data_IF_015611978476
#
_entry.id   IF_015611978476
#
_cell.length_a   1.000
_cell.length_b   1.000
_cell.length_c   1.000
_cell.angle_alpha   90.00
_cell.angle_beta   90.00
_cell.angle_gamma   90.00
#
_symmetry.space_group_name_H-M   'P 1'
#
loop_
_entity.id
_entity.type
_entity.pdbx_description
1 polymer ?
#
# COMPACT_ATOMS: atom_id res chain seq x y z
N UNK A 1 11.37 29.27 12.00
CA UNK A 1 11.90 28.34 11.22
C UNK A 1 11.51 26.93 12.30
N UNK A 2 10.93 25.94 11.55
CA UNK A 2 10.92 24.78 12.69
C UNK A 2 12.09 24.00 12.12
N UNK A 3 12.94 23.08 12.83
CA UNK A 3 13.99 22.59 12.93
C UNK A 3 14.44 21.49 13.78
N UNK A 4 14.26 20.45 13.33
CA UNK A 4 14.32 19.12 13.88
C UNK A 4 15.76 18.47 13.89
N UNK A 5 16.15 17.83 14.65
CA UNK A 5 17.46 16.97 14.43
C UNK A 5 17.14 15.66 15.28
N UNK A 6 17.38 14.72 14.49
CA UNK A 6 17.29 12.72 14.78
C UNK A 6 18.19 12.39 14.82
N UNK A 7 18.76 11.33 16.04
CA UNK A 7 19.92 10.87 15.99
C UNK A 7 19.92 9.73 16.39
N UNK A 8 20.73 9.00 15.69
CA UNK A 8 20.70 7.36 16.15
C UNK A 8 21.80 6.67 16.37
N UNK A 9 22.75 5.55 17.00
CA UNK A 9 23.87 4.33 16.15
C UNK A 9 22.85 3.92 15.19
N UNK A 10 21.47 3.80 14.51
CA UNK A 10 21.75 3.10 13.01
C UNK A 10 20.47 3.75 12.37
N UNK A 11 21.59 4.64 11.92
CA UNK A 11 20.81 5.41 10.68
C UNK A 11 20.96 5.02 9.60
N UNK A 12 19.99 4.31 8.47
CA UNK A 12 20.31 4.27 7.01
C UNK A 12 20.55 5.46 6.61
N UNK A 13 21.86 4.76 5.55
CA UNK A 13 23.10 6.22 4.93
C UNK A 13 22.65 5.69 3.68
N UNK A 14 23.52 6.67 2.96
CA UNK A 14 23.15 7.43 1.74
C UNK A 14 23.27 6.05 0.84
N UNK A 15 23.77 4.82 0.48
CA UNK A 15 24.24 3.83 0.06
C UNK A 15 22.71 3.09 -0.16
N UNK A 16 21.98 3.17 0.68
CA UNK A 16 20.94 2.34 1.48
C UNK A 16 21.24 1.34 1.53
N UNK A 17 22.71 0.79 1.63
CA UNK A 17 22.95 -0.84 2.20
C UNK A 17 23.90 -0.47 3.53
N UNK A 18 24.21 0.67 4.15
CA UNK A 18 25.32 0.80 5.17
C UNK A 18 23.98 0.88 6.36
N UNK A 19 24.24 0.92 7.71
CA UNK A 19 23.35 1.24 8.83
C UNK A 19 24.89 1.87 9.67
N UNK A 20 24.46 2.89 10.28
CA UNK A 20 25.22 3.35 10.99
C UNK A 20 25.01 4.70 12.42
N UNK A 21 25.87 5.09 12.85
CA UNK A 21 25.76 6.05 13.56
C UNK A 21 25.67 7.55 12.97
N UNK A 22 24.23 8.18 12.72
CA UNK A 22 24.29 9.44 11.72
C UNK A 22 23.52 10.31 12.83
N UNK A 23 23.25 11.80 11.95
CA UNK A 23 22.20 12.46 12.71
C UNK A 23 21.67 13.75 11.46
N UNK A 24 20.49 13.13 11.37
CA UNK A 24 19.43 13.48 10.15
C UNK A 24 18.92 15.08 10.83
N UNK A 25 19.58 16.27 10.24
CA UNK A 25 18.93 17.76 10.40
C UNK A 25 17.67 17.70 8.93
N UNK A 26 16.68 17.83 9.88
CA UNK A 26 15.18 18.31 9.13
C UNK A 26 15.14 20.22 9.10
N UNK A 27 14.65 20.47 8.38
CA UNK A 27 14.76 22.15 8.48
C UNK A 27 13.49 22.55 7.36
N UNK A 28 12.56 23.01 8.07
CA UNK A 28 10.97 23.40 7.34
C UNK A 28 10.51 22.23 6.57
N UNK A 29 10.82 21.02 7.30
CA UNK A 29 9.94 20.02 6.78
C UNK A 29 10.81 19.01 5.93
N UNK A 30 12.70 19.80 5.34
CA UNK A 30 12.48 19.02 4.68
C UNK A 30 14.23 18.92 5.04
N UNK A 31 14.57 17.56 4.85
CA UNK A 31 15.89 16.93 4.80
C UNK A 31 17.12 17.71 4.80
N UNK A 32 18.10 18.58 5.43
CA UNK A 32 19.00 19.66 4.99
C UNK A 32 20.14 19.00 5.02
N UNK A 33 20.47 18.26 6.31
CA UNK A 33 21.44 17.09 6.61
C UNK A 33 21.54 15.92 7.17
N UNK A 34 22.62 15.23 6.93
CA UNK A 34 22.63 13.72 7.35
C UNK A 34 24.45 14.07 7.46
N UNK A 35 24.69 13.68 8.77
CA UNK A 35 25.84 13.77 9.03
C UNK A 35 26.51 12.34 9.70
N UNK A 36 27.21 11.87 9.17
CA UNK A 36 27.74 10.18 9.45
C UNK A 36 28.38 10.33 10.27
N UNK A 37 28.66 9.09 11.63
CA UNK A 37 29.56 9.43 12.39
C UNK A 37 29.17 9.61 13.70
N UNK A 38 30.11 9.24 14.80
CA UNK A 38 29.29 9.18 16.24
C UNK A 38 29.72 10.74 17.19
N UNK A 39 29.76 11.75 16.57
CA UNK A 39 30.01 13.15 16.71
C UNK A 39 29.21 14.22 16.04
N UNK A 40 28.32 14.79 17.05
CA UNK A 40 27.44 15.59 16.67
C UNK A 40 27.68 16.56 17.94
N UNK A 41 28.61 17.98 17.32
CA UNK A 41 29.21 18.63 18.25
C UNK A 41 28.82 20.05 18.41
N UNK A 42 27.38 20.23 17.62
CA UNK A 42 26.67 21.04 17.66
C UNK A 42 25.33 20.99 18.84
N UNK A 43 25.27 22.47 19.13
CA UNK A 43 24.30 22.59 20.86
C UNK A 43 22.90 21.68 20.20
N UNK A 44 22.83 20.59 21.12
CA UNK A 44 21.53 19.89 21.40
C UNK A 44 20.26 20.21 22.37
N UNK A 45 19.01 20.37 21.51
CA UNK A 45 18.35 20.47 22.28
C UNK A 45 17.15 19.23 23.04
N UNK A 46 17.06 19.04 24.00
CA UNK A 46 16.95 17.66 24.70
C UNK A 46 15.00 18.02 24.46
N UNK A 47 14.27 19.59 24.30
CA UNK A 47 13.26 19.79 24.24
C UNK A 47 12.38 19.29 22.57
N UNK A 48 13.08 19.46 21.52
CA UNK A 48 12.66 19.37 20.29
C UNK A 48 13.32 18.58 19.49
N UNK A 49 14.86 18.31 20.43
CA UNK A 49 15.36 16.91 18.97
C UNK A 49 14.94 16.10 19.47
N UNK A 50 15.34 14.84 18.76
CA UNK A 50 14.76 13.11 18.87
C UNK A 50 15.92 12.71 19.20
N UNK A 51 16.20 11.77 20.25
CA UNK A 51 17.23 10.53 20.32
C UNK A 51 16.58 8.96 20.09
N UNK A 52 17.56 8.62 19.30
CA UNK A 52 16.36 7.40 18.94
C UNK A 52 17.80 6.57 19.79
N UNK A 53 18.69 6.48 20.01
CA UNK A 53 19.54 5.47 20.58
C UNK A 53 19.91 4.85 19.73
N UNK A 54 19.20 3.46 20.00
CA UNK A 54 20.02 2.43 18.95
C UNK A 54 18.54 1.58 18.45
N UNK A 55 17.72 2.43 18.22
CA UNK A 55 16.39 2.22 17.03
C UNK A 55 16.72 2.26 15.63
N UNK A 56 16.62 2.32 14.95
CA UNK A 56 16.80 1.95 13.61
C UNK A 56 16.21 3.09 12.73
N UNK A 57 16.51 4.44 12.37
CA UNK A 57 15.99 5.48 11.04
C UNK A 57 16.49 5.14 9.80
N UNK A 58 15.10 5.06 8.99
CA UNK A 58 15.11 4.78 7.86
C UNK A 58 13.85 5.65 7.06
N UNK A 59 13.32 6.17 6.33
CA UNK A 59 12.69 6.60 5.15
C UNK A 59 11.47 6.38 5.76
N UNK A 60 10.77 7.09 5.98
CA UNK A 60 9.03 6.68 6.53
C UNK A 60 8.46 5.95 4.76
N UNK A 61 7.21 4.75 5.48
CA UNK A 61 6.96 4.07 4.57
C UNK A 61 5.92 4.26 3.79
N UNK A 62 5.84 4.64 2.15
CA UNK A 62 4.67 4.71 1.50
C UNK A 62 3.75 3.44 0.77
N UNK A 63 2.63 3.79 1.46
CA UNK A 63 1.63 2.50 1.32
C UNK A 63 1.17 2.54 -0.17
N UNK A 64 0.92 2.20 -1.73
CA UNK A 64 0.52 2.45 -2.46
C UNK A 64 -0.32 2.25 -2.89
N UNK A 65 -1.46 1.19 -1.62
CA UNK A 65 -3.04 0.44 -2.07
C UNK A 65 -3.37 0.60 -0.72
N UNK A 66 -4.01 1.62 -0.53
CA UNK A 66 -4.96 1.72 1.13
C UNK A 66 -6.21 1.71 0.57
N UNK A 67 -7.63 1.53 1.14
CA UNK A 67 -8.97 2.15 0.48
C UNK A 67 -9.06 2.78 2.34
N UNK A 68 -9.46 4.09 1.57
CA UNK A 68 -9.95 4.99 2.56
C UNK A 68 -11.06 5.19 1.99
N UNK A 69 -12.87 4.79 3.10
CA UNK A 69 -14.08 4.58 1.92
C UNK A 69 -14.75 5.81 2.32
N UNK A 70 -13.95 6.89 3.02
CA UNK A 70 -14.39 8.29 3.11
C UNK A 70 -14.31 8.84 1.72
N UNK A 71 -15.26 10.08 1.31
CA UNK A 71 -17.07 10.41 2.07
C UNK A 71 -17.44 8.93 1.78
N UNK A 72 -18.64 8.77 2.53
CA UNK A 72 -20.15 8.13 1.85
C UNK A 72 -19.98 6.66 3.14
N UNK A 73 -18.87 6.39 2.90
CA UNK A 73 -18.95 4.35 3.72
C UNK A 73 -17.72 4.90 4.77
N UNK A 74 -18.03 5.90 5.55
CA UNK A 74 -16.74 6.15 6.58
C UNK A 74 -16.42 5.42 7.59
N UNK A 75 -17.88 4.77 8.19
CA UNK A 75 -17.64 3.61 9.06
C UNK A 75 -16.88 2.00 8.29
N UNK A 76 -16.73 2.05 7.31
CA UNK A 76 -15.67 0.60 7.02
C UNK A 76 -14.38 1.56 7.28
N UNK A 77 -13.90 2.39 7.12
CA UNK A 77 -12.66 3.30 7.11
C UNK A 77 -12.51 4.88 6.82
N UNK A 78 -12.54 5.79 7.82
CA UNK A 78 -12.23 6.93 7.34
C UNK A 78 -10.48 7.48 7.42
N UNK A 79 -10.63 8.47 7.05
CA UNK A 79 -9.14 9.08 6.80
C UNK A 79 -8.20 9.43 8.18
N UNK A 80 -9.03 9.66 9.43
CA UNK A 80 -8.92 9.71 10.51
C UNK A 80 -8.34 8.54 10.84
N UNK A 81 -8.78 7.47 10.77
CA UNK A 81 -8.65 6.25 11.49
C UNK A 81 -7.55 5.08 11.10
N UNK A 82 -7.47 5.47 9.27
CA UNK A 82 -6.66 4.93 8.13
C UNK A 82 -5.20 5.75 8.58
N UNK A 83 -5.45 7.06 8.70
CA UNK A 83 -3.81 7.68 8.92
C UNK A 83 -3.32 7.89 10.05
N UNK A 84 -4.31 7.31 10.89
CA UNK A 84 -3.77 6.87 12.45
C UNK A 84 -3.12 5.67 12.46
N UNK A 85 -3.79 4.87 11.52
CA UNK A 85 -3.39 3.26 12.05
C UNK A 85 -1.85 3.41 10.57
N UNK A 86 -1.87 4.28 9.75
CA UNK A 86 -1.08 3.85 9.24
C UNK A 86 0.65 4.80 9.70
N UNK A 87 0.14 6.02 10.53
CA UNK A 87 1.48 6.80 11.43
C UNK A 87 2.13 5.66 12.28
N UNK A 88 0.80 4.22 13.02
CA UNK A 88 1.21 3.62 14.69
C UNK A 88 2.02 2.11 13.53
N UNK A 89 1.83 2.40 12.20
CA UNK A 89 2.87 0.90 11.57
C UNK A 89 4.17 2.09 10.37
N UNK A 90 4.39 2.65 11.04
CA UNK A 90 5.40 3.81 10.39
C UNK A 90 5.53 4.24 9.17
N UNK A 91 4.27 4.10 8.63
CA UNK A 91 4.08 4.74 7.37
C UNK A 91 3.75 6.30 7.20
N UNK A 92 3.95 6.94 5.96
CA UNK A 92 4.19 8.31 6.52
C UNK A 92 3.15 9.17 5.33
N UNK A 93 2.63 7.79 3.98
CA UNK A 93 2.19 8.57 3.22
C UNK A 93 1.48 7.50 2.43
N UNK A 94 -0.03 7.67 2.41
CA UNK A 94 -1.06 6.56 2.24
C UNK A 94 -1.19 6.51 0.53
N UNK A 95 -1.62 5.97 -0.53
CA UNK A 95 -2.44 6.18 -1.87
C UNK A 95 -3.67 5.55 -1.77
N UNK A 96 -4.75 6.51 -1.73
CA UNK A 96 -5.96 6.11 -1.56
C UNK A 96 -6.17 5.74 -2.47
N UNK A 97 -7.31 4.64 -2.64
CA UNK A 97 -8.49 3.67 -3.79
C UNK A 97 -9.17 4.28 -4.17
N UNK A 98 -9.54 4.70 -5.42
CA UNK A 98 -10.82 5.01 -5.83
C UNK A 98 -12.26 4.44 -5.35
N UNK A 99 -11.90 3.90 -5.17
CA UNK A 99 -13.47 2.93 -5.00
C UNK A 99 -14.16 2.81 -3.76
N UNK A 100 -14.70 2.32 -3.03
CA UNK A 100 -16.11 2.63 -1.65
C UNK A 100 -16.61 3.33 -1.18
N UNK A 101 -15.45 4.40 -1.30
CA UNK A 101 -16.05 6.02 -1.39
C UNK A 101 -17.38 6.36 -2.11
N UNK A 102 -18.18 7.08 -1.07
CA UNK A 102 -19.29 7.87 -2.40
C UNK A 102 -19.07 9.15 -2.14
N UNK A 103 -19.27 9.49 -3.60
CA UNK A 103 -19.06 9.18 -4.90
C UNK A 103 -17.40 8.75 -5.14
N UNK A 104 -17.38 7.53 -5.82
CA UNK A 104 -16.56 6.79 -6.50
C UNK A 104 -15.37 8.02 -6.70
N UNK A 105 -14.20 8.08 -6.91
CA UNK A 105 -13.25 8.99 -7.35
C UNK A 105 -12.93 8.86 -8.81
N UNK A 106 -14.21 8.77 -9.92
CA UNK A 106 -14.08 8.54 -11.27
C UNK A 106 -14.36 9.61 -12.35
N UNK A 107 -14.92 10.51 -11.28
CA UNK A 107 -14.70 11.98 -12.39
C UNK A 107 -14.13 13.29 -11.51
N UNK A 108 -13.78 14.55 -12.12
CA UNK A 108 -13.09 15.51 -11.70
C UNK A 108 -13.72 15.81 -10.21
N UNK A 109 -14.66 16.01 -10.36
CA UNK A 109 -15.90 16.49 -9.18
C UNK A 109 -15.86 15.77 -7.96
N UNK A 110 -16.16 14.19 -8.39
CA UNK A 110 -15.76 13.10 -7.01
C UNK A 110 -13.99 13.39 -6.55
N UNK A 111 -13.41 13.64 -7.03
CA UNK A 111 -12.05 13.80 -6.43
C UNK A 111 -12.16 14.89 -6.00
N UNK A 112 -12.52 16.10 -6.21
CA UNK A 112 -12.60 16.83 -5.02
C UNK A 112 -13.36 17.11 -4.23
N UNK A 113 -14.68 16.71 -3.81
CA UNK A 113 -14.80 16.10 -2.97
C UNK A 113 -14.36 15.17 -1.88
N UNK A 114 -13.79 14.20 -2.40
CA UNK A 114 -12.68 13.18 -1.86
C UNK A 114 -11.71 14.47 -1.21
N UNK A 115 -11.03 15.16 -1.79
CA UNK A 115 -10.31 16.34 -0.94
C UNK A 115 -10.59 17.07 0.20
N UNK A 116 -12.34 17.43 0.18
CA UNK A 116 -11.92 18.44 1.01
C UNK A 116 -12.59 17.35 2.44
N UNK A 117 -12.47 16.11 2.43
CA UNK A 117 -12.88 15.44 3.44
C UNK A 117 -11.37 14.94 4.15
N UNK A 118 -10.30 14.31 3.16
CA UNK A 118 -8.99 14.20 3.63
C UNK A 118 -7.90 15.24 4.04
N UNK A 119 -8.36 16.57 3.76
CA UNK A 119 -7.56 17.86 4.10
C UNK A 119 -7.93 17.89 5.85
N UNK A 120 -9.19 17.54 6.00
CA UNK A 120 -9.32 17.74 7.48
C UNK A 120 -8.63 16.91 8.46
N UNK A 121 -8.29 15.53 7.98
CA UNK A 121 -8.10 14.50 9.07
C UNK A 121 -7.26 13.55 8.56
N UNK A 122 -6.09 13.84 8.39
CA UNK A 122 -4.89 13.57 7.42
C UNK A 122 -3.54 13.39 8.65
N UNK A 123 -3.12 12.43 9.54
CA UNK A 123 -2.12 12.65 10.31
C UNK A 123 -0.68 12.26 9.75
N UNK A 124 -1.22 11.78 8.36
CA UNK A 124 0.40 11.48 7.72
C UNK A 124 -0.07 11.68 6.14
N UNK A 125 0.80 11.54 5.38
CA UNK A 125 0.50 12.28 3.67
C UNK A 125 -0.33 11.31 2.98
N UNK A 126 -1.22 12.10 2.44
CA UNK A 126 -2.07 11.10 1.22
C UNK A 126 -2.44 11.93 -0.07
N UNK A 127 -2.14 10.95 -0.74
CA UNK A 127 -2.14 11.07 -2.34
C UNK A 127 -3.19 9.82 -2.99
N UNK A 128 -3.37 10.11 -4.04
CA UNK A 128 -5.10 9.73 -4.37
C UNK A 128 -4.40 9.21 -6.13
N UNK A 129 -5.44 7.65 -5.97
CA UNK A 129 -5.76 7.00 -7.56
C UNK A 129 -6.97 7.87 -7.93
N UNK A 130 -7.43 8.08 -9.10
CA UNK A 130 -8.31 7.72 -9.97
C UNK A 130 -9.03 6.49 -10.55
N UNK A 131 -10.36 6.51 -10.56
CA UNK A 131 -10.72 5.02 -11.49
C UNK A 131 -11.15 5.25 -12.88
N UNK A 132 -10.88 4.05 -13.57
CA UNK A 132 -11.24 4.23 -14.65
C UNK A 132 -12.23 2.79 -14.60
N UNK A 133 -13.52 3.32 -15.32
CA UNK A 133 -14.80 2.57 -15.51
C UNK A 133 -15.33 2.85 -16.74
N UNK A 134 -16.26 2.37 -17.20
CA UNK A 134 -17.05 2.16 -18.57
C UNK A 134 -17.36 3.77 -18.80
N UNK A 135 -17.20 4.31 -19.73
CA UNK A 135 -17.75 5.56 -20.23
C UNK A 135 -16.99 6.80 -19.90
N UNK A 136 -15.81 6.52 -18.81
CA UNK A 136 -15.49 8.00 -17.87
C UNK A 136 -14.01 7.95 -18.71
N UNK A 137 -13.69 7.61 -19.51
CA UNK A 137 -12.31 8.13 -20.22
C UNK A 137 -11.86 9.60 -20.59
N UNK A 138 -12.94 10.56 -20.66
CA UNK A 138 -12.87 12.08 -21.23
C UNK A 138 -12.46 12.50 -19.66
N UNK A 139 -12.68 12.03 -18.47
CA UNK A 139 -12.65 12.51 -17.20
C UNK A 139 -10.70 12.31 -16.86
N UNK A 140 -10.11 11.32 -17.73
CA UNK A 140 -8.91 11.31 -17.11
C UNK A 140 -7.88 12.30 -17.02
N UNK A 141 -7.78 13.08 -18.52
CA UNK A 141 -6.82 14.38 -18.40
C UNK A 141 -7.15 15.39 -17.56
N UNK A 142 -8.46 15.76 -17.36
CA UNK A 142 -8.89 16.59 -15.98
C UNK A 142 -8.43 16.07 -14.97
N UNK A 143 -8.31 14.82 -14.01
CA UNK A 143 -7.77 14.06 -13.28
C UNK A 143 -6.23 14.36 -13.26
N UNK A 144 -5.84 14.41 -14.22
CA UNK A 144 -4.27 14.53 -14.47
C UNK A 144 -3.91 15.07 -14.28
N UNK A 145 -4.32 16.43 -14.81
CA UNK A 145 -4.10 17.71 -14.34
C UNK A 145 -4.33 18.65 -13.11
N UNK A 146 -5.10 17.98 -12.27
CA UNK A 146 -5.77 18.09 -10.59
C UNK A 146 -4.74 17.22 -9.82
N UNK A 147 -3.72 16.10 -10.53
CA UNK A 147 -2.24 16.01 -9.35
C UNK A 147 -2.75 14.69 -9.13
N UNK A 148 -3.63 13.21 -9.78
CA UNK A 148 -3.87 12.36 -9.46
C UNK A 148 -2.70 11.42 -9.40
N UNK A 149 -2.48 10.44 -8.84
CA UNK A 149 -0.72 9.57 -9.20
C UNK A 149 -1.24 8.80 -10.03
N UNK A 150 -2.32 8.56 -10.51
CA UNK A 150 -2.54 7.59 -11.97
C UNK A 150 -4.25 7.29 -11.55
N UNK A 151 -4.00 5.54 -12.31
CA UNK A 151 -5.69 5.10 -12.48
C UNK A 151 -5.63 3.78 -12.19
N UNK A 152 -6.99 3.10 -11.38
CA UNK A 152 -7.22 1.84 -10.66
C UNK A 152 -8.37 1.20 -11.92
N UNK A 153 -8.92 0.10 -12.19
CA UNK A 153 -9.53 -0.61 -13.10
C UNK A 153 -10.00 -2.11 -12.41
N UNK A 154 -10.69 -2.31 -12.47
CA UNK A 154 -11.16 -3.63 -12.31
C UNK A 154 -11.68 -4.14 -13.35
N UNK A 155 -11.16 -6.08 -13.73
CA UNK A 155 -11.65 -6.55 -15.05
C UNK A 155 -12.66 -7.70 -14.57
N UNK A 156 -13.21 -7.68 -13.54
CA UNK A 156 -14.18 -8.40 -12.82
C UNK A 156 -14.94 -7.42 -12.30
N UNK A 157 -16.25 -7.59 -11.72
CA UNK A 157 -17.14 -7.27 -10.50
C UNK A 157 -15.90 -6.78 -9.16
N UNK A 158 -16.29 -5.46 -8.97
CA UNK A 158 -15.53 -4.88 -8.16
C UNK A 158 -16.37 -4.98 -6.74
N UNK A 159 -17.33 -5.47 -6.34
CA UNK A 159 -18.01 -5.92 -5.43
C UNK A 159 -18.73 -4.69 -4.95
N UNK A 160 -18.55 -3.82 -5.84
CA UNK A 160 -19.96 -2.82 -6.01
C UNK A 160 -20.17 -1.95 -7.29
N UNK A 161 -21.35 -1.19 -6.95
CA UNK A 161 -21.49 -1.20 -8.59
C UNK A 161 -21.70 0.27 -8.84
N UNK A 162 -20.83 1.06 -7.74
CA UNK A 162 -20.49 2.55 -8.41
C UNK A 162 -19.32 2.33 -8.53
N UNK A 163 -18.39 1.45 -8.81
CA UNK A 163 -17.48 1.22 -9.56
C UNK A 163 -17.33 0.31 -10.70
N UNK A 164 -18.17 -0.03 -11.93
CA UNK A 164 -18.20 -0.92 -12.54
C UNK A 164 -17.03 -1.23 -12.84
N UNK A 165 -16.94 -2.74 -13.80
CA UNK A 165 -15.75 -3.09 -14.05
C UNK A 165 -15.46 -2.92 -15.74
N UNK A 166 -14.12 -2.75 -16.17
CA UNK A 166 -14.25 -2.37 -17.50
C UNK A 166 -14.29 -3.32 -18.47
N UNK A 167 -14.39 -3.61 -19.61
CA UNK A 167 -14.16 -4.25 -20.52
C UNK A 167 -13.05 -3.66 -21.61
N UNK A 168 -12.73 -4.68 -22.28
CA UNK A 168 -11.19 -4.76 -23.25
C UNK A 168 -11.91 -3.42 -24.26
N UNK A 169 -12.87 -3.25 -24.43
CA UNK A 169 -13.30 -2.14 -25.39
C UNK A 169 -12.92 -0.89 -25.08
N UNK A 170 -13.47 -0.92 -23.51
CA UNK A 170 -13.39 0.54 -22.37
C UNK A 170 -11.61 0.63 -22.37
N UNK A 171 -10.72 -0.29 -22.00
CA UNK A 171 -10.09 -0.41 -21.76
C UNK A 171 -8.77 0.11 -23.04
N UNK A 172 -9.19 0.01 -24.51
CA UNK A 172 -8.88 0.62 -25.57
C UNK A 172 -8.85 2.60 -25.70
N UNK A 173 -10.18 2.64 -25.00
CA UNK A 173 -10.97 4.15 -25.06
C UNK A 173 -9.86 4.77 -24.01
N UNK A 174 -9.47 4.30 -22.67
CA UNK A 174 -8.73 4.89 -21.56
C UNK A 174 -7.35 4.51 -22.33
N UNK A 175 -6.96 3.88 -22.25
CA UNK A 175 -5.68 3.83 -23.01
C UNK A 175 -4.75 4.58 -23.96
N UNK A 176 -5.96 5.02 -24.41
CA UNK A 176 -5.80 6.07 -26.16
C UNK A 176 -5.47 7.31 -25.25
N UNK A 177 -6.56 7.36 -24.29
CA UNK A 177 -6.50 9.08 -23.37
C UNK A 177 -5.10 8.86 -22.69
N UNK A 178 -4.76 7.78 -21.90
CA UNK A 178 -3.72 8.07 -21.25
C UNK A 178 -2.32 8.33 -22.35
N UNK A 179 -2.17 7.77 -23.54
CA UNK A 179 -0.97 7.44 -24.13
C UNK A 179 -0.13 8.73 -24.11
N UNK A 180 1.17 9.01 -24.24
CA UNK A 180 2.11 10.04 -24.57
C UNK A 180 1.66 10.67 -22.96
N UNK A 181 1.23 10.24 -21.59
CA UNK A 181 1.32 11.08 -20.50
C UNK A 181 1.85 9.94 -19.85
N UNK A 182 2.09 10.74 -18.28
CA UNK A 182 3.26 9.64 -17.72
C UNK A 182 2.27 8.77 -16.09
N UNK A 183 1.02 9.10 -17.07
CA UNK A 183 0.17 8.24 -16.33
C UNK A 183 0.65 6.82 -15.69
N UNK A 184 0.20 6.29 -14.81
CA UNK A 184 0.11 4.52 -14.77
C UNK A 184 -1.31 3.96 -15.14
N UNK A 185 -1.49 2.74 -14.92
CA UNK A 185 -3.55 2.41 -15.13
C UNK A 185 -2.17 1.24 -14.24
N UNK A 186 -3.38 1.03 -12.56
CA UNK A 186 -3.61 0.01 -12.06
C UNK A 186 -4.81 -0.92 -12.62
N UNK A 187 -4.26 -2.53 -12.05
CA UNK A 187 -4.65 -3.26 -12.37
C UNK A 187 -5.15 -4.36 -11.19
N UNK A 188 -7.02 -4.79 -11.12
CA UNK A 188 -7.52 -5.53 -9.96
C UNK A 188 -7.50 -6.74 -11.53
N UNK A 189 -6.27 -7.64 -11.78
CA UNK A 189 -6.09 -8.51 -12.62
C UNK A 189 -6.97 -10.06 -12.27
N UNK A 190 -8.04 -9.76 -12.39
CA UNK A 190 -9.29 -11.07 -12.18
C UNK A 190 -10.10 -11.07 -13.60
N UNK A 191 -9.89 -11.87 -14.48
CA UNK A 191 -11.24 -12.47 -15.72
C UNK A 191 -12.27 -13.21 -15.66
N UNK A 192 -13.64 -13.55 -15.77
CA UNK A 192 -14.27 -14.78 -15.50
C UNK A 192 -13.38 -15.81 -16.29
N UNK A 193 -13.66 -17.23 -16.28
CA UNK A 193 -13.07 -18.31 -17.05
C UNK A 193 -14.39 -19.06 -17.49
N UNK A 194 -13.95 -19.54 -18.72
CA UNK A 194 -14.92 -20.44 -18.97
C UNK A 194 -15.09 -22.19 -18.64
N UNK A 195 -14.08 -21.64 -17.46
CA UNK A 195 -13.86 -23.33 -17.20
C UNK A 195 -14.93 -23.52 -15.98
N UNK A 196 -16.03 -25.00 -15.94
CA UNK A 196 -17.24 -25.58 -15.99
C UNK A 196 -16.46 -25.21 -14.19
N UNK A 197 -18.11 -24.73 -13.43
CA UNK A 197 -17.98 -24.83 -11.58
C UNK A 197 -17.09 -26.24 -11.24
N UNK A 198 -16.43 -26.41 -10.46
CA UNK A 198 -15.92 -27.20 -9.67
C UNK A 198 -17.33 -28.09 -8.55
N UNK A 199 -18.18 -29.02 -9.57
CA UNK A 199 -19.45 -29.32 -9.14
C UNK A 199 -19.00 -30.21 -7.58
N UNK A 200 -17.80 -30.27 -7.37
CA UNK A 200 -17.48 -31.01 -5.41
C UNK A 200 -18.81 -29.87 -4.56
N UNK A 201 -19.39 -30.71 -4.04
CA UNK A 201 -20.54 -30.26 -3.02
C UNK A 201 -19.07 -30.06 -1.99
N UNK A 202 -18.97 -28.64 -1.81
CA UNK A 202 -17.53 -28.18 -0.52
C UNK A 202 -18.77 -27.04 0.01
N UNK A 203 -18.67 -27.44 2.03
CA UNK A 203 -19.43 -26.36 2.43
C UNK A 203 -18.95 -25.00 2.03
N UNK A 204 -19.85 -23.76 1.62
CA UNK A 204 -19.76 -23.05 1.96
C UNK A 204 -18.52 -22.30 3.14
N UNK A 205 -18.53 -22.68 4.13
CA UNK A 205 -17.64 -22.22 5.02
C UNK A 205 -16.44 -22.76 5.33
N UNK A 206 -16.05 -23.43 3.67
CA UNK A 206 -14.71 -24.28 4.27
C UNK A 206 -13.98 -23.17 2.91
N UNK A 207 -12.58 -23.19 3.02
CA UNK A 207 -11.84 -21.82 2.41
C UNK A 207 -11.95 -22.62 0.85
N UNK A 208 -11.16 -23.79 0.96
CA UNK A 208 -11.22 -24.26 -0.33
C UNK A 208 -12.36 -23.90 -1.28
N UNK A 209 -13.57 -24.02 -0.93
CA UNK A 209 -15.02 -23.45 -1.46
C UNK A 209 -14.35 -22.03 -2.38
N UNK A 210 -14.06 -21.10 -1.66
CA UNK A 210 -14.32 -19.95 -2.19
C UNK A 210 -12.66 -19.67 -3.02
N UNK A 211 -11.62 -20.69 -2.48
CA UNK A 211 -10.68 -20.57 -3.34
C UNK A 211 -10.63 -21.25 -4.93
N UNK A 212 -11.24 -22.10 -4.47
CA UNK A 212 -11.81 -22.80 -5.98
C UNK A 212 -12.41 -22.10 -6.90
N UNK A 213 -13.31 -21.39 -6.45
CA UNK A 213 -14.29 -20.09 -7.18
C UNK A 213 -13.35 -19.43 -8.16
N UNK A 214 -12.62 -18.88 -7.27
CA UNK A 214 -11.52 -18.12 -8.26
C UNK A 214 -10.23 -18.72 -8.24
N UNK A 215 -9.99 -19.69 -9.56
CA UNK A 215 -8.65 -20.27 -9.84
C UNK A 215 -8.06 -19.38 -10.17
N UNK A 216 -6.40 -19.46 -10.11
CA UNK A 216 -5.61 -18.76 -10.41
C UNK A 216 -5.54 -18.45 -12.36
N UNK A 217 -5.80 -19.60 -13.13
CA UNK A 217 -6.24 -18.96 -14.41
C UNK A 217 -7.22 -17.65 -14.70
N UNK A 218 -8.29 -17.14 -13.89
CA UNK A 218 -8.60 -16.19 -13.98
C UNK A 218 -7.80 -14.93 -13.08
N UNK A 219 -6.78 -15.02 -12.74
CA UNK A 219 -5.84 -14.11 -12.70
C UNK A 219 -4.84 -13.90 -13.63
N UNK A 220 -4.29 -15.34 -14.19
CA UNK A 220 -3.38 -15.11 -15.27
C UNK A 220 -3.96 -15.08 -16.58
N UNK A 221 -5.27 -15.22 -17.21
CA UNK A 221 -5.50 -14.74 -18.32
C UNK A 221 -5.94 -13.24 -18.09
N UNK A 222 -6.27 -12.54 -17.32
CA UNK A 222 -6.18 -11.27 -17.09
C UNK A 222 -5.24 -10.31 -16.88
N UNK A 223 -4.37 -10.75 -16.48
CA UNK A 223 -2.38 -10.45 -16.87
C UNK A 223 -2.17 -10.74 -18.12
N UNK A 224 -2.29 -11.91 -19.00
CA UNK A 224 -2.59 -11.83 -20.63
C UNK A 224 -2.91 -10.67 -21.25
N UNK A 225 -4.02 -10.26 -20.82
CA UNK A 225 -4.85 -9.15 -21.47
C UNK A 225 -3.73 -7.86 -21.26
N UNK A 226 -3.48 -7.45 -20.29
CA UNK A 226 -2.88 -6.20 -19.62
C UNK A 226 -1.69 -6.64 -20.26
N UNK A 227 -1.42 -7.45 -20.16
CA UNK A 227 0.10 -7.36 -20.96
C UNK A 227 0.40 -7.23 -22.48
N UNK A 228 -0.04 -7.98 -23.11
CA UNK A 228 -0.70 -7.47 -24.58
C UNK A 228 -0.54 -5.84 -24.68
N UNK A 229 -1.97 -5.16 -23.83
CA UNK A 229 -2.79 -3.70 -24.14
C UNK A 229 -1.30 -2.71 -23.54
N UNK A 230 -0.63 -3.31 -22.89
CA UNK A 230 0.34 -2.36 -22.25
C UNK A 230 1.78 -2.52 -23.35
N UNK A 231 1.87 -3.39 -24.04
CA UNK A 231 2.69 -3.61 -25.41
C UNK A 231 2.42 -2.55 -26.65
N UNK A 232 1.02 -2.86 -26.43
CA UNK A 232 0.36 -2.51 -27.60
C UNK A 232 0.51 -0.48 -27.96
N UNK A 233 -0.18 -0.11 -26.72
CA UNK A 233 -0.05 1.37 -26.10
C UNK A 233 1.04 1.88 -25.72
N UNK A 234 2.32 1.28 -24.74
CA UNK A 234 2.94 1.52 -24.11
C UNK A 234 2.36 2.81 -23.02
N UNK A 235 1.54 2.34 -22.65
CA UNK A 235 0.98 3.41 -21.06
C UNK A 235 1.69 2.56 -20.23
N UNK A 236 2.11 2.88 -18.82
CA UNK A 236 2.41 2.36 -17.83
C UNK A 236 1.56 1.65 -17.27
N UNK A 237 1.38 0.33 -17.28
CA UNK A 237 1.08 -0.96 -16.44
C UNK A 237 0.73 -1.33 -15.06
N UNK A 238 0.29 -1.35 -14.06
CA UNK A 238 0.36 -1.76 -12.89
C UNK A 238 -0.21 -2.69 -12.21
N UNK A 239 0.40 -4.47 -12.38
CA UNK A 239 -0.77 -5.42 -11.75
C UNK A 239 -0.78 -5.33 -10.29
N UNK A 240 -1.83 -4.84 -9.53
CA UNK A 240 -1.71 -4.85 -8.12
C UNK A 240 -2.05 -5.83 -7.35
N UNK A 241 -2.03 -6.21 -6.17
CA UNK A 241 -2.23 -7.15 -5.32
C UNK A 241 -2.29 -8.80 -6.20
N UNK A 242 -0.76 -8.96 -6.59
CA UNK A 242 -0.37 -10.18 -7.46
C UNK A 242 -0.70 -11.32 -6.13
N UNK A 243 -1.29 -12.38 -6.38
CA UNK A 243 -1.66 -13.44 -5.74
C UNK A 243 -1.18 -14.66 -6.23
N UNK A 244 -1.07 -15.11 -7.76
CA UNK A 244 -0.41 -16.04 -8.54
C UNK A 244 0.72 -15.96 -8.49
N UNK A 245 1.66 -16.66 -8.29
CA UNK A 245 3.15 -16.53 -8.72
C UNK A 245 3.39 -17.16 -10.27
N UNK A 246 2.15 -17.69 -10.92
CA UNK A 246 2.16 -19.03 -12.12
C UNK A 246 2.22 -17.07 -12.70
N UNK A 247 1.47 -16.29 -12.85
CA UNK A 247 1.62 -15.34 -13.44
C UNK A 247 2.80 -14.91 -13.67
N UNK A 248 3.52 -14.20 -12.78
CA UNK A 248 5.54 -13.54 -13.15
C UNK A 248 5.75 -13.91 -14.50
N UNK A 249 5.94 -15.38 -14.88
CA UNK A 249 7.07 -15.30 -16.42
C UNK A 249 5.91 -14.41 -17.35
N UNK A 250 4.76 -14.07 -17.36
CA UNK A 250 3.66 -13.38 -17.96
C UNK A 250 4.33 -12.01 -18.16
N UNK A 251 4.34 -11.44 -17.41
CA UNK A 251 4.60 -10.00 -16.59
C UNK A 251 6.12 -10.13 -17.39
N UNK A 252 7.16 -10.64 -16.92
CA UNK A 252 8.66 -10.81 -17.08
C UNK A 252 8.78 -10.93 -18.86
N UNK A 253 8.10 -11.67 -19.74
CA UNK A 253 8.26 -11.58 -20.49
C UNK A 253 7.90 -10.89 -21.25
N UNK A 254 6.65 -9.84 -20.93
CA UNK A 254 6.02 -8.24 -21.37
C UNK A 254 7.15 -7.45 -21.04
N UNK A 255 7.97 -7.44 -20.43
CA UNK A 255 9.34 -6.34 -19.78
C UNK A 255 10.04 -6.83 -20.30
N UNK A 256 10.52 -7.82 -21.00
CA UNK A 256 11.53 -8.31 -22.09
C UNK A 256 11.83 -7.55 -23.39
N UNK A 257 9.94 -7.65 -23.84
CA UNK A 257 9.34 -7.15 -24.90
C UNK A 257 9.83 -5.59 -24.53
N UNK A 258 10.07 -5.24 -23.50
CA UNK A 258 9.70 -3.22 -23.20
C UNK A 258 8.43 -2.96 -22.72
N UNK A 259 7.58 -3.77 -22.60
CA UNK A 259 6.45 -3.42 -21.63
C UNK A 259 6.94 -2.73 -20.55
N UNK A 260 6.57 -1.26 -20.48
CA UNK A 260 6.42 -0.62 -19.02
C UNK A 260 5.49 -1.35 -18.31
N UNK A 261 5.81 -2.54 -17.55
CA UNK A 261 4.83 -2.91 -16.60
C UNK A 261 5.29 -3.16 -15.13
N UNK A 262 4.90 -3.32 -14.12
CA UNK A 262 5.13 -3.61 -12.90
C UNK A 262 4.34 -3.97 -12.20
N UNK A 263 4.76 -4.54 -10.85
CA UNK A 263 3.66 -5.78 -10.13
C UNK A 263 4.08 -5.53 -8.95
N UNK A 264 2.56 -5.35 -8.10
CA UNK A 264 2.89 -5.59 -6.43
C UNK A 264 2.26 -6.69 -5.63
N UNK A 265 3.00 -7.48 -4.61
CA UNK A 265 2.11 -8.55 -3.82
C UNK A 265 2.32 -7.74 -2.62
N UNK A 266 1.27 -8.63 -1.52
CA UNK A 266 0.14 -7.85 -0.49
C UNK A 266 1.44 -8.51 0.85
N UNK A 267 1.15 -8.06 1.92
CA UNK A 267 1.29 -9.05 3.10
C UNK A 267 1.27 -9.90 3.63
N UNK A 268 -0.43 -10.40 3.50
CA UNK A 268 -1.48 -11.32 3.34
C UNK A 268 -0.64 -12.61 2.79
N UNK A 269 -0.47 -12.01 0.92
CA UNK A 269 -0.09 -13.24 0.19
C UNK A 269 1.32 -13.58 0.84
N UNK A 270 2.10 -13.06 1.73
CA UNK A 270 3.52 -13.49 1.99
C UNK A 270 3.16 -14.03 3.18
N UNK A 271 2.29 -13.83 4.27
CA UNK A 271 2.56 -14.30 5.67
C UNK A 271 1.51 -14.89 6.41
N UNK A 272 0.29 -15.39 4.95
CA UNK A 272 -0.95 -16.32 5.29
C UNK A 272 -0.66 -17.42 3.59
N UNK A 273 -1.16 -18.29 4.13
CA UNK A 273 -1.97 -19.51 2.54
C UNK A 273 -3.21 -20.37 3.52
N UNK A 274 -3.72 -20.97 2.57
CA UNK A 274 -5.04 -21.18 2.14
C UNK A 274 -4.96 -22.42 3.21
N UNK A 275 -4.37 -23.17 3.34
CA UNK A 275 -4.11 -24.71 4.05
C UNK A 275 -4.46 -24.30 5.22
N UNK A 276 -3.76 -23.10 6.00
CA UNK A 276 -4.14 -22.65 7.61
C UNK A 276 -5.02 -21.88 7.46
N UNK A 277 -6.53 -21.61 6.87
CA UNK A 277 -7.88 -20.72 7.22
C UNK A 277 -8.59 -21.52 7.58
N UNK A 278 -9.16 -21.33 8.66
CA UNK A 278 -9.67 -22.40 9.79
C UNK A 278 -11.09 -22.28 8.95
N UNK A 279 -12.38 -23.43 8.67
CA UNK A 279 -13.39 -23.27 8.42
C UNK A 279 -14.19 -21.79 9.23
N UNK A 280 -15.01 -21.24 8.12
CA UNK A 280 -16.25 -20.16 8.50
C UNK A 280 -14.84 -18.57 9.12
N UNK A 281 -14.08 -19.05 8.69
CA UNK A 281 -13.01 -17.58 9.65
C UNK A 281 -12.90 -16.24 8.17
N UNK A 282 -14.03 -16.23 7.93
CA UNK A 282 -14.25 -15.08 6.87
C UNK A 282 -13.32 -13.56 6.63
N UNK A 283 -13.22 -13.25 7.91
CA UNK A 283 -11.72 -12.20 8.05
C UNK A 283 -10.61 -12.75 7.10
N UNK A 284 -10.56 -13.90 6.77
CA UNK A 284 -9.70 -14.33 5.72
C UNK A 284 -9.76 -13.77 4.20
N UNK A 285 -11.04 -14.13 4.27
CA UNK A 285 -11.27 -13.48 2.79
C UNK A 285 -11.03 -12.15 1.69
N UNK A 286 -10.19 -12.25 0.84
CA UNK A 286 -9.72 -11.31 -0.12
C UNK A 286 -9.99 -11.73 -1.13
N UNK A 287 -10.23 -10.86 -2.09
CA UNK A 287 -9.78 -10.91 -3.60
C UNK A 287 -8.69 -10.17 -4.70
N UNK A 288 -7.57 -10.95 -5.24
CA UNK A 288 -7.74 -12.73 -4.92
C UNK A 288 -7.36 -13.02 -3.89
N UNK A 289 -8.04 -14.12 -3.69
CA UNK A 289 -7.60 -15.25 -2.82
C UNK A 289 -6.35 -15.29 -1.97
N UNK A 290 -6.01 -15.54 -0.86
CA UNK A 290 -5.06 -16.09 -0.67
C UNK A 290 -5.01 -17.64 -0.95
N UNK A 291 -3.60 -18.07 -1.29
CA UNK A 291 -3.35 -19.28 -1.99
C UNK A 291 -2.34 -20.06 -1.34
N UNK A 292 -2.20 -21.43 -1.55
CA UNK A 292 -1.33 -22.39 -1.29
C UNK A 292 0.11 -21.56 -0.62
N UNK A 293 0.37 -22.41 0.33
CA UNK A 293 1.84 -22.37 0.98
C UNK A 293 2.79 -22.62 -0.11
N UNK A 294 2.41 -23.65 -1.48
CA UNK A 294 3.44 -23.68 -2.36
C UNK A 294 3.31 -22.00 -2.85
N UNK A 295 3.07 -21.62 -3.20
CA UNK A 295 2.32 -20.63 -4.22
C UNK A 295 3.15 -19.41 -3.15
N UNK A 296 2.69 -18.95 -1.96
CA UNK A 296 3.92 -18.19 -0.83
C UNK A 296 4.99 -18.47 -0.87
N UNK A 297 5.22 -19.82 -1.32
CA UNK A 297 7.04 -19.94 -1.55
C UNK A 297 7.29 -19.27 -2.86
N UNK A 298 7.05 -19.25 -3.62
CA UNK A 298 7.13 -18.48 -5.05
C UNK A 298 7.07 -17.58 -5.14
N UNK A 299 6.07 -17.10 -4.22
CA UNK A 299 6.12 -15.37 -4.17
C UNK A 299 7.29 -14.65 -3.53
N UNK A 300 7.98 -15.42 -2.52
CA UNK A 300 9.18 -15.45 -1.60
C UNK A 300 10.14 -14.93 -2.16
N UNK A 301 10.11 -16.32 -3.25
CA UNK A 301 11.78 -16.18 -4.47
C UNK A 301 11.31 -15.42 -5.09
N UNK A 302 10.22 -15.01 -6.14
CA UNK A 302 9.94 -13.94 -6.98
C UNK A 302 10.56 -12.71 -6.10
N UNK A 303 10.34 -12.10 -4.79
CA UNK A 303 10.32 -11.00 -4.00
C UNK A 303 12.21 -11.07 -4.05
N UNK A 304 12.89 -12.32 -3.86
CA UNK A 304 14.35 -12.13 -3.43
C UNK A 304 15.03 -12.41 -5.01
N UNK A 305 14.37 -12.49 -6.21
CA UNK A 305 14.87 -12.32 -7.46
C UNK A 305 14.66 -10.72 -7.58
N UNK A 306 13.82 -10.37 -6.87
CA UNK A 306 13.50 -8.78 -7.63
C UNK A 306 12.34 -8.96 -8.79
N UNK A 307 11.87 -9.89 -8.95
CA UNK A 307 10.40 -10.19 -9.96
C UNK A 307 9.39 -9.55 -9.36
N UNK A 308 9.08 -9.68 -8.37
CA UNK A 308 8.20 -8.38 -7.65
C UNK A 308 8.63 -6.97 -7.34
N UNK A 309 7.84 -5.70 -8.05
CA UNK A 309 8.20 -4.66 -7.58
C UNK A 309 7.96 -3.99 -5.94
N UNK A 310 6.84 -4.20 -5.33
CA UNK A 310 6.75 -3.42 -4.73
C UNK A 310 5.62 -4.56 -3.41
N UNK A 311 5.55 -3.94 -2.03
CA UNK A 311 4.73 -4.64 -1.27
C UNK A 311 4.29 -3.75 -0.90
N UNK A 312 2.46 -3.79 -0.60
CA UNK A 312 1.59 -3.17 -0.09
C UNK A 312 0.61 -3.62 0.67
N UNK A 313 0.03 -3.17 2.12
CA UNK A 313 -0.93 -3.59 2.34
C UNK A 313 -1.99 -4.09 2.14
N UNK A 314 -2.71 -3.26 0.97
CA UNK A 314 -4.16 -3.64 0.08
C UNK A 314 -4.83 -3.83 1.62
N UNK A 315 -4.73 -2.32 2.04
CA UNK A 315 -5.94 -2.37 3.00
C UNK A 315 -7.29 -2.20 2.84
N UNK A 316 -8.26 -2.88 2.93
CA UNK A 316 -9.59 -3.10 2.50
C UNK A 316 -9.96 -3.85 3.50
N UNK A 317 -10.64 -2.47 4.69
CA UNK A 317 -11.49 -2.88 5.67
C UNK A 317 -13.07 -3.13 4.81
N UNK A 318 -14.01 -3.44 6.14
CA UNK A 318 -15.90 -3.24 5.98
C UNK A 318 -16.03 -3.82 7.37
N UNK A 319 -17.48 -2.94 7.27
CA UNK A 319 -18.03 -3.56 8.83
C UNK A 319 -18.16 -4.95 8.98
N UNK A 320 -17.63 -5.26 10.65
CA UNK A 320 -18.09 -6.14 10.92
C UNK A 320 -19.03 -7.60 10.50
N UNK A 321 -20.18 -6.70 9.97
CA UNK A 321 -21.62 -7.35 10.14
C UNK A 321 -21.47 -7.94 8.25
N UNK A 322 -20.61 -7.00 7.39
CA UNK A 322 -20.10 -7.41 6.29
C UNK A 322 -19.12 -8.82 5.66
N UNK A 323 -18.84 -9.15 6.73
CA UNK A 323 -17.44 -9.99 7.31
C UNK A 323 -18.27 -11.54 7.12
N UNK A 324 -19.52 -11.45 7.97
CA UNK A 324 -20.43 -12.71 8.46
C UNK A 324 -20.04 -13.88 8.72
N UNK A 325 -18.88 -13.56 9.95
CA UNK A 325 -18.61 -14.12 10.54
C UNK A 325 -19.02 -14.97 11.89
N UNK A 326 -20.69 -14.69 11.76
CA UNK A 326 -21.59 -16.18 12.46
C UNK A 326 -21.92 -17.04 11.52
N UNK A 327 -21.85 -16.50 10.28
CA UNK A 327 -22.45 -17.67 8.96
C UNK A 327 -21.19 -18.25 9.06
N UNK A 328 -20.09 -17.83 8.86
CA UNK A 328 -18.79 -18.40 8.34
C UNK A 328 -18.88 -18.64 6.59
N UNK A 329 -19.90 -17.79 5.90
CA UNK A 329 -19.92 -18.15 4.58
C UNK A 329 -19.03 -17.43 3.65
N UNK A 330 -17.50 -18.05 3.15
CA UNK A 330 -16.61 -17.64 2.43
C UNK A 330 -17.30 -17.01 1.12
N UNK A 331 -18.59 -17.42 0.65
CA UNK A 331 -19.14 -17.28 -0.69
C UNK A 331 -20.02 -15.75 -0.91
N UNK A 332 -20.46 -15.77 0.54
CA UNK A 332 -21.16 -14.33 0.55
C UNK A 332 -20.54 -12.98 1.48
N UNK A 333 -19.84 -13.16 2.34
CA UNK A 333 -18.83 -12.26 3.31
C UNK A 333 -17.77 -11.38 1.99
N UNK A 334 -17.57 -10.27 2.26
CA UNK A 334 -17.15 -9.63 2.08
C UNK A 334 -15.32 -9.39 1.67
N UNK A 335 -15.01 -9.29 1.06
CA UNK A 335 -13.44 -9.46 0.63
C UNK A 335 -12.63 -8.58 0.69
N UNK A 336 -11.83 -8.88 1.79
CA UNK A 336 -10.84 -7.05 1.77
C UNK A 336 -9.86 -7.57 3.09
N UNK A 337 -8.54 -7.44 3.43
CA UNK A 337 -7.76 -7.41 4.83
C UNK A 337 -7.48 -6.51 5.12
N UNK A 338 -8.09 -6.49 6.78
CA UNK A 338 -7.15 -5.15 7.39
C UNK A 338 -5.78 -5.28 8.16
N UNK A 339 -5.38 -4.58 7.34
CA UNK A 339 -3.33 -4.70 7.76
C UNK A 339 -2.40 -3.91 8.05
N UNK A 340 -3.18 -2.57 7.69
CA UNK A 340 -2.15 -1.19 7.16
C UNK A 340 -1.40 -1.00 8.28
N UNK A 341 -1.73 -0.93 9.54
CA UNK A 341 -0.99 -0.44 10.98
C UNK A 341 0.77 -1.81 10.79
N UNK A 342 0.26 -2.61 10.37
CA UNK A 342 1.42 -3.97 10.66
C UNK A 342 2.24 -4.01 9.67
N UNK A 343 2.24 -3.35 8.48
CA UNK A 343 2.60 -3.53 7.56
C UNK A 343 4.57 -3.80 7.15
N UNK A 344 5.39 -3.24 7.67
CA UNK A 344 6.36 -3.13 8.19
C UNK A 344 6.47 -4.60 9.01
N UNK A 345 5.86 -4.75 10.04
CA UNK A 345 6.44 -5.86 11.02
C UNK A 345 6.18 -6.95 10.46
N UNK A 346 5.24 -7.11 9.58
CA UNK A 346 4.24 -8.54 8.53
C UNK A 346 5.54 -8.80 8.13
N UNK A 347 5.59 -7.56 6.87
CA UNK A 347 6.63 -8.13 5.91
C UNK A 347 8.16 -8.85 6.26
N UNK A 348 8.72 -7.78 7.41
CA UNK A 348 9.71 -7.80 8.07
C UNK A 348 10.02 -9.21 9.14
N UNK A 349 8.76 -9.67 9.51
CA UNK A 349 8.88 -11.28 10.78
C UNK A 349 8.88 -11.70 9.67
N UNK A 350 8.68 -11.99 8.21
CA UNK A 350 8.79 -12.71 7.15
C UNK A 350 10.14 -12.93 6.74
N UNK A 351 10.29 -11.55 6.03
CA UNK A 351 11.38 -11.50 5.23
C UNK A 351 12.98 -11.59 6.04
N UNK A 352 12.83 -11.48 7.02
CA UNK A 352 14.05 -11.26 7.81
C UNK A 352 14.71 -12.63 7.99
N UNK A 353 14.16 -13.98 8.04
CA UNK A 353 14.20 -15.28 8.17
C UNK A 353 14.96 -16.09 6.56
N UNK A 354 14.69 -15.06 5.99
CA UNK A 354 14.39 -15.66 4.48
C UNK A 354 15.66 -14.45 4.41
N UNK A 355 16.68 -14.05 5.13
CA UNK A 355 17.70 -13.40 4.58
C UNK A 355 17.76 -12.02 4.35
N UNK A 356 17.11 -11.18 3.95
CA UNK A 356 16.65 -9.89 3.42
C UNK A 356 16.99 -8.99 4.14
N UNK A 357 17.75 -8.05 3.91
CA UNK A 357 18.03 -6.72 4.16
C UNK A 357 17.81 -5.81 4.56
N UNK A 358 17.61 -5.08 5.21
CA UNK A 358 17.53 -3.60 5.20
C UNK A 358 16.84 -2.34 3.91
N UNK A 359 17.77 -2.77 3.19
CA UNK A 359 17.75 -1.55 1.87
C UNK A 359 17.12 -2.22 0.92
N UNK A 360 16.75 -3.32 0.75
CA UNK A 360 15.50 -4.44 -0.20
C UNK A 360 14.19 -4.01 0.45
N UNK A 361 14.11 -3.83 1.80
CA UNK A 361 12.28 -3.23 2.19
C UNK A 361 12.18 -2.11 1.73
N UNK A 362 13.56 -1.24 2.11
CA UNK A 362 13.31 0.46 1.85
C UNK A 362 13.03 0.52 0.40
N UNK A 363 14.30 -0.14 -0.67
CA UNK A 363 13.44 -0.35 -1.50
C UNK A 363 11.88 -0.67 -1.95
N UNK A 364 11.25 -1.58 -1.90
CA UNK A 364 9.96 -2.39 -1.80
C UNK A 364 9.10 -1.77 -1.16
N UNK A 365 9.11 -0.87 -0.30
CA UNK A 365 8.03 -0.61 0.28
C UNK A 365 8.39 0.94 0.89
N UNK A 366 9.22 1.73 0.41
CA UNK A 366 9.31 2.93 0.15
C UNK A 366 9.93 4.06 -1.28
N UNK A 367 10.73 3.27 -1.41
CA UNK A 367 11.30 4.14 -3.15
C UNK A 367 10.37 3.37 -4.36
N UNK A 368 10.41 2.24 -4.39
CA UNK A 368 8.98 1.80 -5.53
C UNK A 368 7.84 1.91 -5.30
N UNK A 369 6.97 2.08 -3.94
CA UNK A 369 6.10 3.00 -3.88
C UNK A 369 5.80 4.39 -4.11
N UNK A 370 6.99 5.33 -3.40
CA UNK A 370 6.96 6.71 -3.93
C UNK A 370 7.37 6.32 -5.43
N UNK A 371 7.77 5.61 -6.35
CA UNK A 371 8.11 6.07 -7.81
C UNK A 371 6.86 5.37 -8.13
N UNK A 372 5.77 4.44 -7.84
CA UNK A 372 4.65 4.33 -8.53
C UNK A 372 3.98 5.30 -8.44
N UNK A 373 3.77 5.91 -7.03
CA UNK A 373 2.72 7.44 -6.79
C UNK A 373 3.35 8.47 -7.51
N UNK A 374 4.18 8.49 -8.39
CA UNK A 374 4.43 9.92 -8.84
C UNK A 374 5.09 11.10 -7.69
N UNK A 375 5.90 10.45 -6.26
CA UNK A 375 6.55 11.02 -5.29
C UNK A 375 7.78 10.86 -4.75
N UNK A 376 8.47 9.89 -5.75
CA UNK A 376 9.76 9.98 -5.70
C UNK A 376 10.55 10.83 -5.36
N UNK A 377 10.14 12.43 -6.52
CA UNK A 377 10.87 13.56 -5.59
C UNK A 377 10.96 14.31 -4.34
N UNK A 378 10.46 13.53 -3.39
CA UNK A 378 9.95 13.91 -2.11
C UNK A 378 10.11 13.10 -0.72
N UNK A 379 9.67 11.62 -1.40
CA UNK A 379 9.38 10.42 -0.42
C UNK A 379 10.04 9.34 -0.77
N UNK A 380 10.31 8.50 0.48
CA UNK A 380 10.66 7.18 -0.25
C UNK A 380 12.35 7.09 -0.12
N UNK A 381 12.60 8.06 0.26
CA UNK A 381 14.66 8.12 0.47
C UNK A 381 14.61 8.92 1.82
N UNK A 382 15.63 8.28 2.51
CA UNK A 382 16.85 9.24 3.53
C UNK A 382 17.59 10.17 2.78
N UNK A 383 17.81 11.08 2.11
CA UNK A 383 18.56 12.05 1.35
C UNK A 383 18.18 13.77 1.56
N UNK A 384 18.98 14.35 1.78
CA UNK A 384 18.95 15.76 1.70
C UNK A 384 18.21 16.21 -0.08
N UNK A 385 17.33 17.16 0.94
CA UNK A 385 15.87 17.70 -0.54
C UNK A 385 14.72 16.81 0.05
N UNK A 386 14.41 15.74 0.61
CA UNK A 386 13.40 14.74 0.65
C UNK A 386 13.19 15.38 1.92
N UNK A 387 11.62 15.02 2.07
CA UNK A 387 10.43 15.53 2.98
C UNK A 387 11.23 14.55 4.91
N UNK A 388 11.26 15.20 5.47
CA UNK A 388 12.14 14.94 6.87
C UNK A 388 10.96 14.03 7.34
N UNK A 389 10.51 12.41 6.41
CA UNK A 389 9.49 11.82 7.27
C UNK A 389 10.36 10.60 6.93
N UNK A 390 10.62 9.92 8.41
CA UNK A 390 11.05 9.12 9.07
C UNK A 390 10.41 7.92 10.24
N UNK A 391 10.66 6.57 10.17
CA UNK A 391 9.86 6.18 11.14
C UNK A 391 11.26 5.51 11.69
N UNK A 392 11.23 5.51 13.03
CA UNK A 392 12.22 5.04 14.08
C UNK A 392 11.71 3.65 14.64
N UNK A 393 12.07 2.62 14.72
CA UNK A 393 11.38 1.34 15.00
C UNK A 393 12.69 0.49 15.38
N UNK A 394 12.60 -0.53 16.39
CA UNK A 394 12.70 -1.82 16.90
C UNK A 394 12.91 -3.13 15.73
N UNK A 395 14.09 -3.26 15.33
CA UNK A 395 13.68 -4.69 14.05
C UNK A 395 13.81 -5.97 14.61
N UNK A 396 14.67 -6.20 16.54
CA UNK A 396 14.58 -6.86 17.01
C UNK A 396 13.45 -7.16 17.78
N UNK A 397 12.81 -6.44 18.20
CA UNK A 397 11.46 -6.49 19.37
C UNK A 397 10.51 -6.70 18.59
N UNK A 398 9.86 -7.72 18.81
CA UNK A 398 8.41 -8.54 19.37
C UNK A 398 7.37 -7.90 19.73
N UNK A 399 6.15 -7.77 19.33
CA UNK A 399 4.58 -7.66 19.79
C UNK A 399 3.64 -8.83 19.25
N UNK A 400 2.66 -9.17 20.45
CA UNK A 400 1.49 -10.19 19.45
C UNK A 400 0.72 -8.70 19.20
N UNK A 401 0.51 -9.26 18.16
CA UNK A 401 -1.05 -8.90 17.60
C UNK A 401 -2.69 -8.46 18.37
N UNK A 402 -3.08 -7.79 19.15
CA UNK A 402 -3.56 -7.85 19.65
C UNK A 402 -5.22 -6.80 19.89
N UNK A 403 -6.25 -6.69 19.98
CA UNK A 403 -7.36 -5.97 19.38
C UNK A 403 -7.26 -4.57 20.17
N UNK A 404 -6.84 -5.07 21.19
CA UNK A 404 -6.88 -3.23 21.68
C UNK A 404 -5.94 -2.49 21.36
N UNK A 405 -4.60 -3.12 20.56
CA UNK A 405 -3.18 -2.35 19.66
C UNK A 405 -4.12 -1.64 18.59
N UNK A 406 -5.23 -2.18 17.55
CA UNK A 406 -5.27 -1.83 16.36
C UNK A 406 -5.87 -0.41 16.75
N UNK A 407 -5.36 0.38 15.66
CA UNK A 407 -5.53 1.34 15.54
C UNK A 407 -6.87 1.74 14.07
N UNK A 408 -6.87 0.98 12.91
CA UNK A 408 -7.74 1.50 12.35
C UNK A 408 -9.43 0.82 12.22
N UNK A 409 -10.36 1.63 11.75
CA UNK A 409 -11.99 1.34 12.56
C UNK A 409 -12.34 0.17 13.20
N UNK A 410 -12.04 -0.64 11.85
CA UNK A 410 -12.63 -2.15 11.77
C UNK A 410 -11.98 -3.44 12.25
N UNK A 411 -11.53 -3.84 13.75
CA UNK A 411 -10.75 -4.10 14.30
C UNK A 411 -10.19 -6.14 13.84
N UNK A 412 -11.68 -6.21 13.08
CA UNK A 412 -10.92 -7.60 12.55
C UNK A 412 -10.34 -7.83 11.64
N UNK A 413 -9.10 -8.80 11.71
CA UNK A 413 -8.04 -9.32 11.34
C UNK A 413 -7.41 -10.38 11.21
N UNK A 414 -6.89 -10.97 10.24
CA UNK A 414 -6.39 -12.58 10.02
C UNK A 414 -5.14 -12.22 11.39
N UNK A 415 -4.68 -11.63 11.82
CA UNK A 415 -3.77 -11.67 12.13
C UNK A 415 -3.78 -11.27 13.97
N UNK A 416 -4.71 -11.38 14.49
CA UNK A 416 -5.25 -11.21 15.72
C UNK A 416 -4.49 -12.39 16.63
N UNK A 417 -3.72 -12.43 17.49
CA UNK A 417 -2.85 -13.68 18.31
C UNK A 417 -1.29 -13.79 17.48
N UNK A 418 -1.44 -13.47 16.22
CA UNK A 418 -0.03 -13.67 15.61
C UNK A 418 1.36 -12.70 15.99
N UNK A 419 2.46 -13.26 16.50
CA UNK A 419 4.05 -12.51 17.43
C UNK A 419 4.84 -11.99 16.21
N UNK A 420 4.76 -10.69 16.10
CA UNK A 420 5.23 -10.25 14.66
C UNK A 420 6.83 -9.43 15.44
N UNK A 421 8.00 -9.54 14.42
CA UNK A 421 8.70 -8.60 15.00
C UNK A 421 8.79 -6.90 14.45
N UNK A 422 9.54 -6.26 14.78
CA UNK A 422 10.02 -4.57 14.56
C UNK A 422 8.77 -3.79 14.71
N UNK A 423 8.99 -3.39 16.20
CA UNK A 423 8.63 -2.45 16.90
C UNK A 423 8.29 -1.10 16.40
N UNK A 424 7.24 -0.70 15.86
CA UNK A 424 7.51 1.03 15.83
C UNK A 424 7.61 1.67 17.11
N UNK A 425 8.30 2.85 16.96
CA UNK A 425 8.71 3.57 18.35
C UNK A 425 7.85 4.92 17.51
N UNK A 426 8.65 5.81 16.85
CA UNK A 426 7.81 6.49 16.69
C UNK A 426 7.94 7.08 14.89
N UNK A 427 6.78 7.61 14.48
CA UNK A 427 6.78 8.12 12.85
C UNK A 427 6.65 9.42 12.86
N UNK A 428 7.46 10.03 11.95
CA UNK A 428 8.09 11.40 11.80
C UNK A 428 7.37 11.75 10.19
N UNK A 429 6.59 12.87 9.88
CA UNK A 429 6.32 13.51 8.52
C UNK A 429 6.85 15.00 8.73
N UNK A 430 7.47 15.25 7.75
CA UNK A 430 8.17 16.74 7.93
C UNK A 430 8.49 17.28 9.29
N UNK A 431 9.67 16.01 10.00
CA UNK A 431 9.97 16.33 11.38
C UNK A 431 8.94 16.14 12.46
N UNK A 432 7.94 16.09 12.19
CA UNK A 432 7.09 16.12 13.03
C UNK A 432 6.55 14.54 13.57
N UNK A 433 6.51 14.39 15.05
CA UNK A 433 6.34 13.10 15.16
C UNK A 433 4.31 13.16 15.22
N UNK A 434 3.98 12.44 14.30
CA UNK A 434 2.54 12.18 14.54
C UNK A 434 2.22 10.58 14.91
N UNK A 435 2.88 10.12 15.36
CA UNK A 435 2.76 8.69 16.19
C UNK A 435 4.24 8.57 17.31
N UNK A 436 4.07 8.52 18.36
CA UNK A 436 5.04 8.04 19.54
C UNK A 436 4.39 7.34 20.71
N UNK A 437 4.83 5.59 20.51
CA UNK A 437 4.57 4.73 21.27
C UNK A 437 3.53 4.56 21.65
N UNK A 438 2.35 4.81 20.69
CA UNK A 438 0.84 4.50 21.37
C UNK A 438 0.29 5.99 20.97
N UNK A 439 1.10 7.21 21.40
CA UNK A 439 0.53 8.42 21.49
C UNK A 439 0.09 8.76 19.59
N UNK A 440 -0.74 9.33 19.37
CA UNK A 440 -0.83 10.28 18.52
C UNK A 440 -0.58 11.72 18.33
N UNK A 441 0.12 12.56 17.31
CA UNK A 441 -0.09 14.04 17.42
C UNK A 441 -1.70 14.81 17.86
N UNK A 442 -1.18 15.64 18.91
CA UNK A 442 -2.91 16.30 19.05
C UNK A 442 -3.59 16.67 17.50
N UNK A 443 -2.80 17.05 16.48
CA UNK A 443 -3.61 17.81 15.16
C UNK A 443 -3.14 16.52 13.74
N UNK A 444 -4.00 16.31 13.84
CA UNK A 444 -3.40 15.93 11.90
C UNK A 444 -2.85 16.89 11.10
N UNK A 445 -1.50 16.37 11.27
CA UNK A 445 -0.21 17.05 10.22
C UNK A 445 0.21 16.34 8.89
N UNK A 446 -0.56 15.94 8.39
CA UNK A 446 -0.46 15.34 6.92
C UNK A 446 -0.93 16.32 5.61
N UNK A 447 -0.76 16.16 4.85
CA UNK A 447 -0.67 16.91 3.87
C UNK A 447 -1.27 16.19 2.72
N UNK A 448 -2.31 16.64 1.37
CA UNK A 448 -2.80 15.92 0.40
C UNK A 448 -1.48 16.18 -0.44
N UNK A 449 -0.99 15.17 -1.57
CA UNK A 449 -0.24 15.15 -2.05
C UNK A 449 -0.36 14.69 -3.41
N UNK A 450 -0.33 15.86 -4.37
CA UNK A 450 -0.45 15.83 -6.08
C UNK A 450 0.67 15.42 -7.22
N UNK A 451 0.46 15.09 -7.63
CA UNK A 451 1.35 14.64 -8.93
C UNK A 451 1.95 15.51 -9.56
N UNK A 452 2.97 15.62 -9.78
CA UNK A 452 3.64 17.04 -10.46
C UNK A 452 3.93 18.68 -9.73
N UNK A 453 3.46 18.26 -8.53
CA UNK A 453 3.22 20.21 -8.07
C UNK A 453 4.13 20.02 -6.91
N UNK A 454 5.30 20.62 -7.13
CA UNK A 454 5.99 20.62 -5.87
C UNK A 454 5.22 21.70 -4.72
N UNK A 455 5.85 21.59 -3.82
CA UNK A 455 5.11 22.71 -2.33
C UNK A 455 5.24 24.09 -2.61
N UNK A 456 5.33 25.04 -3.56
CA UNK A 456 5.11 26.21 -4.21
C UNK A 456 4.40 26.75 -4.72
N UNK A 457 3.29 25.93 -5.57
CA UNK A 457 1.57 26.66 -5.59
C UNK A 457 0.73 26.08 -4.65
N UNK A 458 0.53 27.37 -4.19
CA UNK A 458 -0.78 27.38 -3.11
C UNK A 458 -2.33 27.06 -4.44
N UNK A 459 -3.25 26.46 -3.93
CA UNK A 459 -4.70 25.97 -4.40
C UNK A 459 -5.11 26.76 -3.15
#
# INVERSE_FOLDING_TARGET
MTSVRVRSRRVLLRDNATIGPAVVEITNGKITRIMEGKGYNGHWDAQKDIDAGSHLVMPGIVDSHVHVNEPGRTEWEGYETATKAAAAGGITTIVDMPLNCIPSTITLDAFRTKLDYAAKMAYVDVAFWGGVVPGNQLELKPMIRAGISGFKCFLIHSGVDEFPHVTEADLHKAMKELQGTDSVLLFHAEVETNLPPDESETSPTAYETFLKSRPKAMENEAIRLVARLCLQYRVPCHIVHLSSAEALPIILDARKQGAPITVETCHHYLSLDAETVPSGATQFKCCPPIREQENQARLWSAVNNGDIDLIVSDHSPCTADLKLTQEGDFMKAWGGISSLQFGLSLFWTGSRSRGMHIHELVRLMCERTALLAGLADRKGQLKVGMDGDLVIWDPEAEFQVTRDKIQHRNKLTPYEGKVLKGVIHKTLVRGQAVYDRGQHSQAPLGKLLFRGQHASSNL
#
